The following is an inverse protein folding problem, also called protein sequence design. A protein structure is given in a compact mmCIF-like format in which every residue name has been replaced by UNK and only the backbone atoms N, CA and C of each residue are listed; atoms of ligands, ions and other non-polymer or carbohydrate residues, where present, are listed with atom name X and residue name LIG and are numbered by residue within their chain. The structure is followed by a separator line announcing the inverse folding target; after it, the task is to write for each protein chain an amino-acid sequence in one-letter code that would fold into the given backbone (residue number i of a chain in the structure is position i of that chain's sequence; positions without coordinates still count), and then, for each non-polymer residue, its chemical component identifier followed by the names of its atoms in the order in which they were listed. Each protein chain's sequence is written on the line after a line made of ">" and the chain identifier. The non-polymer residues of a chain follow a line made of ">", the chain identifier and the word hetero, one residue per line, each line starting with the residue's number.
data_IF_046525994311
#
_entry.id   IF_046525994311
#
_cell.length_a   1.000
_cell.length_b   1.000
_cell.length_c   1.000
_cell.angle_alpha   90.00
_cell.angle_beta   90.00
_cell.angle_gamma   90.00
#
_symmetry.space_group_name_H-M   'P 1'
#
loop_
_entity.id
_entity.type
_entity.pdbx_description
1 polymer ?
#
# COMPACT_ATOMS: atom_id res chain seq x y z
N UNK A 1 -2.78 24.53 -21.15
CA UNK A 1 -1.71 25.03 -20.00
C UNK A 1 -1.51 24.46 -18.66
N UNK A 2 -0.68 23.58 -18.48
CA UNK A 2 -0.85 22.30 -17.26
C UNK A 2 -1.57 22.91 -15.91
N UNK A 3 -2.53 22.22 -15.38
CA UNK A 3 -2.31 22.74 -14.06
C UNK A 3 -1.44 22.34 -13.01
N UNK A 4 -0.73 23.25 -12.66
CA UNK A 4 0.77 22.84 -11.39
C UNK A 4 0.27 22.53 -10.31
N UNK A 5 -1.32 22.13 -9.89
CA UNK A 5 -1.98 21.34 -9.26
C UNK A 5 -1.83 20.08 -9.27
N UNK A 6 -2.34 19.60 -10.65
CA UNK A 6 -2.61 18.80 -10.79
C UNK A 6 -0.87 17.50 -11.26
N UNK A 7 0.04 18.62 -11.61
CA UNK A 7 1.24 17.83 -11.83
C UNK A 7 1.74 17.45 -10.30
N UNK A 8 1.48 18.35 -9.06
CA UNK A 8 2.36 18.20 -7.94
C UNK A 8 1.27 16.69 -7.24
N UNK A 9 0.21 16.59 -7.74
CA UNK A 9 -0.76 15.51 -6.77
C UNK A 9 0.17 13.72 -7.86
N UNK A 10 0.03 14.34 -8.74
CA UNK A 10 0.41 13.04 -9.67
C UNK A 10 1.93 12.86 -9.46
N UNK A 11 2.66 13.46 -9.30
CA UNK A 11 4.39 13.06 -8.63
C UNK A 11 4.32 12.48 -6.69
N UNK A 12 2.83 13.03 -6.52
CA UNK A 12 3.20 12.35 -4.83
C UNK A 12 2.30 11.32 -5.17
N UNK A 13 1.28 10.87 -5.68
CA UNK A 13 0.83 9.12 -5.41
C UNK A 13 1.81 8.70 -6.60
N UNK A 14 2.78 9.00 -7.61
CA UNK A 14 3.33 8.30 -7.84
C UNK A 14 4.89 7.86 -7.38
N UNK A 15 5.29 9.16 -6.11
CA UNK A 15 6.31 8.88 -5.40
C UNK A 15 5.66 7.72 -3.45
N UNK A 16 4.13 7.77 -3.87
CA UNK A 16 4.07 7.56 -3.04
C UNK A 16 3.69 5.68 -3.63
N UNK A 17 3.25 5.54 -4.14
CA UNK A 17 3.39 4.16 -4.74
C UNK A 17 4.69 3.28 -4.84
N UNK A 18 5.44 4.17 -5.72
CA UNK A 18 6.90 3.73 -5.86
C UNK A 18 7.32 3.73 -4.25
N UNK A 19 7.38 4.07 -3.63
CA UNK A 19 7.52 3.94 -1.71
C UNK A 19 7.26 2.20 -1.62
N UNK A 20 5.85 2.29 -1.14
CA UNK A 20 4.51 1.46 -0.61
C UNK A 20 4.99 -0.02 -1.76
N UNK A 21 4.78 -0.14 -2.97
CA UNK A 21 5.13 -1.41 -4.09
C UNK A 21 6.30 -2.44 -3.29
N UNK A 22 7.84 -1.80 -2.91
CA UNK A 22 8.51 -2.79 -2.45
C UNK A 22 8.23 -3.14 -1.19
N UNK A 23 7.49 -2.64 0.13
CA UNK A 23 7.23 -2.83 1.06
C UNK A 23 5.60 -4.45 1.02
N UNK A 24 5.11 -3.89 0.03
CA UNK A 24 3.86 -4.41 0.12
C UNK A 24 4.65 -5.90 -0.93
N UNK A 25 5.33 -5.94 -1.78
CA UNK A 25 5.87 -6.66 -2.88
C UNK A 25 6.86 -7.94 -1.13
N UNK A 26 7.74 -7.49 -0.45
CA UNK A 26 8.32 -8.22 0.37
C UNK A 26 7.16 -8.93 1.78
N UNK A 27 5.97 -7.99 1.81
CA UNK A 27 5.15 -7.98 2.69
C UNK A 27 4.22 -9.43 2.15
N UNK A 28 3.81 -9.72 1.21
CA UNK A 28 2.83 -10.46 0.31
C UNK A 28 3.61 -11.73 -0.14
N UNK A 29 4.52 -11.54 -0.52
CA UNK A 29 6.01 -12.76 -1.02
C UNK A 29 6.35 -13.26 0.21
N UNK A 30 6.96 -12.55 1.27
CA UNK A 30 7.70 -13.74 2.31
C UNK A 30 7.38 -13.42 3.35
N UNK A 31 6.93 -12.19 4.02
CA UNK A 31 5.93 -12.23 5.52
C UNK A 31 5.26 -12.91 5.22
N UNK A 32 4.18 -12.92 4.74
CA UNK A 32 3.11 -13.05 5.23
C UNK A 32 2.88 -15.04 4.84
N UNK A 33 3.61 -15.45 3.98
CA UNK A 33 3.52 -16.75 3.72
C UNK A 33 4.17 -17.72 5.41
N UNK A 34 5.22 -17.29 5.67
CA UNK A 34 6.14 -17.67 6.98
C UNK A 34 5.00 -17.24 8.30
N UNK A 35 4.28 -16.20 8.19
CA UNK A 35 3.56 -15.94 9.19
C UNK A 35 2.54 -17.00 9.43
N UNK A 36 1.97 -17.32 8.34
CA UNK A 36 1.02 -18.12 8.01
C UNK A 36 1.28 -19.69 8.33
N UNK A 37 2.82 -19.92 7.97
CA UNK A 37 3.07 -21.44 8.35
C UNK A 37 3.24 -21.34 9.85
N UNK A 38 3.62 -20.48 10.28
CA UNK A 38 4.59 -20.68 12.26
C UNK A 38 3.89 -20.00 13.21
N UNK A 39 2.73 -18.92 12.81
CA UNK A 39 1.96 -18.30 13.61
C UNK A 39 0.29 -18.70 13.40
N UNK A 40 0.10 -19.15 12.21
CA UNK A 40 -1.35 -20.00 12.55
C UNK A 40 -2.78 -18.79 12.45
N UNK A 41 -3.76 -19.17 13.21
CA UNK A 41 -5.00 -18.11 13.69
C UNK A 41 -4.27 -16.95 14.01
N UNK A 42 -2.76 -16.88 14.83
CA UNK A 42 -2.57 -15.35 15.43
C UNK A 42 -2.10 -14.61 14.37
N UNK A 43 -1.89 -15.23 13.00
CA UNK A 43 -1.14 -14.23 11.95
C UNK A 43 -2.23 -13.48 11.63
N UNK A 44 -3.31 -14.19 11.41
CA UNK A 44 -4.70 -13.54 10.83
C UNK A 44 -4.77 -11.62 11.62
N UNK A 45 -4.60 -11.96 12.87
CA UNK A 45 -4.73 -10.66 13.62
C UNK A 45 -2.99 -9.75 13.62
N UNK A 46 -2.38 -10.64 13.20
CA UNK A 46 -0.60 -9.54 13.24
C UNK A 46 -0.74 -9.16 11.72
N UNK A 47 -1.30 -10.08 10.84
CA UNK A 47 -1.25 -9.49 9.58
C UNK A 47 -2.26 -8.35 8.92
N UNK A 48 -2.93 -8.43 9.65
CA UNK A 48 -4.41 -7.59 9.51
C UNK A 48 -3.66 -5.75 10.14
N UNK A 49 -3.04 -5.85 10.91
CA UNK A 49 -2.51 -5.19 11.90
C UNK A 49 -1.21 -4.35 10.81
N UNK A 50 -0.49 -5.17 10.04
CA UNK A 50 1.15 -5.10 9.74
C UNK A 50 0.42 -4.63 8.10
N UNK A 51 -0.89 -4.96 7.45
CA UNK A 51 -1.26 -4.44 6.07
C UNK A 51 -2.29 -3.15 6.71
N UNK A 52 -2.58 -2.93 7.62
CA UNK A 52 -3.12 -1.52 7.76
C UNK A 52 -2.66 -0.18 7.60
N UNK A 53 -0.73 -0.14 7.19
CA UNK A 53 -0.03 1.11 6.64
C UNK A 53 -1.18 0.82 5.16
N UNK A 54 -0.44 0.20 4.59
CA UNK A 54 -0.65 -0.02 3.28
C UNK A 54 -2.73 0.49 2.88
N UNK A 55 -3.31 -0.02 3.27
CA UNK A 55 -4.61 0.67 3.42
C UNK A 55 -4.87 1.96 3.40
N UNK A 56 -4.05 2.54 4.50
CA UNK A 56 -4.07 4.16 4.60
C UNK A 56 -3.34 4.63 3.19
N UNK A 57 -2.45 3.78 2.59
CA UNK A 57 -1.56 4.84 1.46
C UNK A 57 -2.55 4.67 0.21
N UNK A 58 -3.54 3.39 0.07
CA UNK A 58 -4.51 3.20 -0.83
C UNK A 58 -5.87 4.25 -0.98
N UNK A 59 -6.00 4.36 0.39
CA UNK A 59 -7.41 5.14 0.83
C UNK A 59 -6.61 6.96 0.15
N UNK A 60 -6.04 7.02 0.66
CA UNK A 60 -4.81 7.96 0.74
C UNK A 60 -5.11 8.80 -0.80
N UNK A 61 -4.57 7.93 -1.55
CA UNK A 61 -4.29 7.61 -2.84
C UNK A 61 -5.41 7.69 -3.74
N UNK A 62 -6.49 7.78 -3.08
CA UNK A 62 -8.23 7.29 -3.93
C UNK A 62 -8.64 8.52 -3.75
N UNK A 63 -8.38 9.38 -2.64
CA UNK A 63 -8.89 10.50 -2.06
C UNK A 63 -8.11 11.53 -3.10
N UNK A 64 -6.59 11.42 -3.69
CA UNK A 64 -6.09 12.03 -4.13
C UNK A 64 -6.50 12.22 -5.99
N UNK A 65 -6.76 11.13 -6.44
CA UNK A 65 -7.02 11.03 -7.46
C UNK A 65 -8.44 10.99 -8.03
N UNK A 66 -9.04 10.20 -7.03
CA UNK A 66 -10.42 9.50 -7.21
C UNK A 66 -10.44 7.91 -7.72
N UNK A 67 -9.03 7.35 -8.09
CA UNK A 67 -8.85 6.61 -8.69
C UNK A 67 -8.45 5.05 -7.43
N UNK A 68 -8.72 4.07 -7.88
CA UNK A 68 -8.62 2.75 -7.06
C UNK A 68 -7.07 2.48 -7.43
N UNK A 69 -6.41 2.32 -6.35
CA UNK A 69 -4.50 2.00 -6.52
C UNK A 69 -4.89 0.50 -7.26
N UNK A 70 -4.21 0.31 -8.30
CA UNK A 70 -3.80 -1.13 -8.96
C UNK A 70 -2.59 -1.19 -8.24
N UNK A 71 -2.45 -2.67 -7.94
CA UNK A 71 -1.46 -3.73 -7.44
C UNK A 71 -1.23 -4.07 -8.77
#
# INVERSE_FOLDING_TARGET
>A
MFDPIAIIVVILVFVLEFIVAPYRYVFTTFIDPIGRTYLGPLWQWAGLVLCMPFLVVDILIFLLTGTIPKI
#
